data_IF_403359668481
#
_entry.id   IF_403359668481
#
_cell.length_a   1.000
_cell.length_b   1.000
_cell.length_c   1.000
_cell.angle_alpha   90.00
_cell.angle_beta   90.00
_cell.angle_gamma   90.00
#
_symmetry.space_group_name_H-M   'P 1'
#
loop_
_entity.id
_entity.type
_entity.pdbx_description
1 polymer ?
#
# COMPACT_ATOMS: atom_id res chain seq x y z
N UNK A 1 -42.93 10.41 20.32
CA UNK A 1 -42.07 10.15 21.09
C UNK A 1 -42.05 8.52 20.51
N UNK A 2 -41.07 8.09 20.51
CA UNK A 2 -39.03 9.08 20.40
C UNK A 2 -38.95 8.33 19.04
N UNK A 3 -37.46 9.41 18.85
CA UNK A 3 -36.78 8.86 17.75
C UNK A 3 -35.79 8.28 17.85
N UNK A 4 -35.34 7.03 17.09
CA UNK A 4 -34.26 5.91 17.71
C UNK A 4 -33.57 7.14 16.82
N UNK A 5 -32.28 7.43 17.21
CA UNK A 5 -31.45 8.22 17.22
C UNK A 5 -30.74 6.82 16.29
N UNK A 6 -30.39 6.85 14.92
CA UNK A 6 -29.06 6.39 14.38
C UNK A 6 -27.82 6.28 15.22
N UNK A 7 -27.41 5.72 15.74
CA UNK A 7 -25.52 5.10 15.97
C UNK A 7 -24.71 6.02 15.21
N UNK A 8 -24.83 6.52 14.04
CA UNK A 8 -23.99 6.88 13.30
C UNK A 8 -23.00 7.74 13.28
N UNK A 9 -22.02 7.67 14.01
CA UNK A 9 -21.00 8.22 14.05
C UNK A 9 -19.64 8.00 14.23
N UNK A 10 -19.47 6.70 14.31
CA UNK A 10 -17.88 5.87 14.35
C UNK A 10 -17.32 4.98 13.32
N UNK A 11 -18.20 4.66 12.40
CA UNK A 11 -17.61 3.32 11.59
C UNK A 11 -18.21 3.55 9.67
N UNK A 12 -18.06 5.05 9.70
CA UNK A 12 -18.31 5.21 7.71
C UNK A 12 -16.92 5.59 7.17
N UNK A 13 -16.41 4.73 6.45
CA UNK A 13 -15.13 4.96 5.99
C UNK A 13 -15.14 5.83 4.91
N UNK A 14 -13.94 7.02 5.32
CA UNK A 14 -13.84 8.23 4.31
C UNK A 14 -12.61 8.37 3.54
N UNK A 15 -13.04 8.70 2.82
CA UNK A 15 -11.92 9.32 1.36
C UNK A 15 -11.48 10.47 1.26
N UNK A 16 -10.57 10.92 0.21
CA UNK A 16 -10.29 11.65 -0.13
C UNK A 16 -10.09 12.03 -1.98
N UNK A 17 -10.68 12.13 -2.59
CA UNK A 17 -10.37 11.60 -3.74
C UNK A 17 -8.93 13.06 -4.69
N UNK A 18 -7.82 12.81 -5.14
CA UNK A 18 -7.55 13.94 -5.56
C UNK A 18 -6.95 13.08 -7.68
N UNK A 19 -7.06 14.75 -8.01
CA UNK A 19 -7.11 13.80 -9.47
C UNK A 19 -7.09 15.46 -10.66
N UNK A 20 -6.68 15.24 -11.39
CA UNK A 20 -6.18 16.57 -12.08
C UNK A 20 -7.90 16.37 -12.88
N UNK A 21 -8.19 15.76 -12.97
CA UNK A 21 -9.60 15.22 -14.16
C UNK A 21 -10.80 15.49 -13.21
N UNK A 22 -11.38 16.63 -13.46
CA UNK A 22 -12.57 16.63 -13.14
C UNK A 22 -13.42 15.38 -13.41
N UNK A 23 -13.71 15.24 -14.18
CA UNK A 23 -14.41 13.54 -14.62
C UNK A 23 -14.07 12.35 -13.83
N UNK A 24 -13.17 12.12 -13.75
CA UNK A 24 -12.67 11.18 -12.69
C UNK A 24 -13.02 11.46 -11.38
N UNK A 25 -12.83 12.33 -10.69
CA UNK A 25 -12.84 12.98 -9.85
C UNK A 25 -14.51 12.20 -9.22
N UNK A 26 -15.42 12.80 -10.22
CA UNK A 26 -16.97 12.84 -10.34
C UNK A 26 -17.20 11.74 -10.30
N UNK A 27 -16.60 10.75 -11.02
CA UNK A 27 -17.03 9.32 -11.45
C UNK A 27 -17.09 8.37 -9.97
N UNK A 28 -15.51 8.39 -9.60
CA UNK A 28 -14.97 7.97 -8.43
C UNK A 28 -16.24 8.34 -7.22
N UNK A 29 -15.91 9.49 -6.99
CA UNK A 29 -17.11 10.38 -6.02
C UNK A 29 -18.30 9.36 -5.72
N UNK A 30 -18.83 9.24 -6.88
CA UNK A 30 -20.43 8.68 -7.52
C UNK A 30 -19.93 7.09 -7.12
N UNK A 31 -19.33 5.89 -7.92
CA UNK A 31 -18.95 4.84 -7.25
C UNK A 31 -18.80 4.32 -5.57
N UNK A 32 -17.57 5.50 -4.87
CA UNK A 32 -17.32 5.67 -3.46
C UNK A 32 -18.65 5.71 -2.57
N UNK A 33 -19.55 6.50 -3.24
CA UNK A 33 -21.18 7.07 -2.31
C UNK A 33 -22.31 5.78 -2.58
N UNK A 34 -22.16 5.29 -3.51
CA UNK A 34 -22.99 4.17 -3.67
C UNK A 34 -22.76 3.03 -2.90
N UNK A 35 -21.31 2.96 -2.82
CA UNK A 35 -21.46 1.44 -1.38
C UNK A 35 -20.84 2.13 -0.16
N UNK A 36 -21.41 3.73 0.44
CA UNK A 36 -21.27 3.85 1.47
C UNK A 36 -19.85 4.47 2.10
N UNK A 37 -19.30 4.76 0.95
CA UNK A 37 -17.91 5.18 1.59
C UNK A 37 -17.84 6.80 1.13
N UNK A 38 -17.85 7.52 2.25
CA UNK A 38 -17.57 9.18 2.37
C UNK A 38 -16.70 10.08 1.64
N UNK A 39 -17.15 10.29 0.66
CA UNK A 39 -16.10 11.53 0.07
C UNK A 39 -16.17 12.99 0.58
N UNK A 40 -14.96 13.36 1.43
CA UNK A 40 -14.86 14.01 2.27
C UNK A 40 -14.32 15.53 1.77
N UNK A 41 -13.61 14.94 0.67
CA UNK A 41 -12.85 16.23 -0.09
C UNK A 41 -13.01 15.83 -1.50
N UNK A 42 -12.75 16.75 -2.16
CA UNK A 42 -11.90 16.52 -3.93
C UNK A 42 -10.99 17.68 -3.68
N UNK A 43 -9.68 17.28 -4.40
CA UNK A 43 -8.84 18.25 -5.00
C UNK A 43 -8.58 18.25 -6.47
N UNK A 44 -7.39 18.94 -7.24
CA UNK A 44 -7.61 18.93 -8.43
C UNK A 44 -5.75 18.57 -8.27
N UNK A 45 -4.87 19.05 -7.15
CA UNK A 45 -3.47 19.54 -7.57
C UNK A 45 -3.03 18.03 -6.21
N UNK A 46 -2.15 18.23 -5.89
CA UNK A 46 -1.18 17.86 -4.62
C UNK A 46 -1.24 18.84 -3.94
N UNK A 47 -1.40 19.79 -3.95
CA UNK A 47 -1.07 20.95 -2.30
C UNK A 47 -2.52 20.72 -1.84
N UNK A 48 -3.59 20.85 -2.65
CA UNK A 48 -4.98 20.77 -2.49
C UNK A 48 -5.43 18.94 -2.08
N UNK A 49 -4.98 18.47 -1.76
CA UNK A 49 -4.80 17.32 -1.69
C UNK A 49 -4.10 17.40 -0.17
N UNK A 50 -2.92 17.53 -0.19
CA UNK A 50 -2.10 17.42 1.55
C UNK A 50 -3.04 18.55 2.32
N UNK A 51 -4.16 19.75 1.72
CA UNK A 51 -4.68 20.62 2.73
C UNK A 51 -6.12 19.87 2.84
N UNK A 52 -6.27 19.04 1.97
CA UNK A 52 -7.71 18.31 2.00
C UNK A 52 -7.76 17.10 3.45
N UNK A 53 -6.61 16.22 2.92
CA UNK A 53 -6.33 15.44 4.29
C UNK A 53 -5.67 16.00 5.50
N UNK A 54 -5.44 17.22 5.77
CA UNK A 54 -5.12 17.42 7.19
C UNK A 54 -6.79 17.98 7.92
N UNK A 55 -7.74 18.83 6.40
CA UNK A 55 -8.63 19.13 7.19
C UNK A 55 -9.59 18.07 7.68
N UNK A 56 -9.98 16.92 6.57
CA UNK A 56 -10.57 16.24 6.78
C UNK A 56 -10.56 14.90 7.76
N UNK A 57 -9.35 14.48 7.76
CA UNK A 57 -8.82 13.24 8.41
C UNK A 57 -9.33 12.00 7.87
N UNK A 58 -8.94 11.56 6.57
CA UNK A 58 -9.86 10.57 6.03
C UNK A 58 -9.25 9.55 6.39
N UNK A 59 -9.56 8.51 6.10
CA UNK A 59 -9.13 7.14 6.23
C UNK A 59 -8.15 6.74 5.00
N UNK A 60 -8.47 7.21 3.73
CA UNK A 60 -8.16 6.46 2.71
C UNK A 60 -7.81 8.20 1.41
N UNK A 61 -6.81 8.28 0.98
CA UNK A 61 -6.61 9.15 -0.48
C UNK A 61 -6.26 8.22 -1.44
N UNK A 62 -7.56 8.55 -2.14
CA UNK A 62 -7.11 8.33 -3.53
C UNK A 62 -6.44 9.08 -4.39
N UNK A 63 -5.24 8.75 -5.00
CA UNK A 63 -4.03 9.99 -5.23
C UNK A 63 -3.90 9.77 -7.08
N UNK A 64 -4.04 10.58 -7.65
CA UNK A 64 -3.66 10.18 -9.18
C UNK A 64 -2.06 10.97 -8.87
N UNK A 65 -1.35 10.40 -9.61
CA UNK A 65 0.07 10.60 -10.04
C UNK A 65 0.84 12.36 -10.50
N UNK A 66 -0.53 12.19 -11.64
CA UNK A 66 -0.19 13.47 -12.68
C UNK A 66 -0.88 14.62 -12.63
N UNK A 67 -0.52 15.32 -11.03
CA UNK A 67 -1.17 16.66 -11.07
C UNK A 67 -0.59 17.64 -11.38
N UNK A 68 -1.02 18.94 -11.85
CA UNK A 68 -0.12 20.23 -11.98
C UNK A 68 0.50 20.26 -10.63
N UNK A 69 1.26 21.37 -10.85
CA UNK A 69 2.22 21.52 -9.62
C UNK A 69 2.69 20.77 -8.69
N UNK A 70 1.72 20.15 -7.81
CA UNK A 70 2.63 19.16 -6.88
C UNK A 70 1.73 17.58 -7.19
N UNK A 71 3.19 16.69 -7.40
CA UNK A 71 2.60 15.30 -8.30
C UNK A 71 2.26 14.79 -7.11
N UNK A 72 1.11 13.40 -6.92
CA UNK A 72 0.73 12.57 -6.05
C UNK A 72 1.49 12.08 -5.24
N UNK A 73 3.26 11.68 -5.69
CA UNK A 73 3.75 10.93 -5.16
C UNK A 73 4.58 11.78 -4.14
N UNK A 74 4.94 13.03 -4.32
CA UNK A 74 5.65 14.30 -3.37
C UNK A 74 4.35 14.79 -2.45
N UNK A 75 2.86 14.95 -2.85
CA UNK A 75 1.97 15.00 -2.03
C UNK A 75 1.78 13.70 -0.81
N UNK A 76 2.24 12.44 -1.92
CA UNK A 76 2.30 11.25 -0.41
C UNK A 76 2.85 11.16 0.49
N UNK A 77 3.93 11.60 0.47
CA UNK A 77 5.50 11.87 0.96
C UNK A 77 4.66 12.77 2.05
N UNK A 78 4.22 13.93 1.60
CA UNK A 78 3.90 15.32 2.83
C UNK A 78 2.99 14.66 3.88
N UNK A 79 1.76 13.82 3.02
CA UNK A 79 0.60 13.47 3.92
C UNK A 79 1.37 12.42 5.06
N UNK A 80 1.86 11.58 4.50
CA UNK A 80 2.37 10.63 5.53
C UNK A 80 3.75 11.13 6.56
N UNK A 81 4.68 12.04 6.21
CA UNK A 81 5.13 12.46 7.08
C UNK A 81 4.51 13.75 8.24
N UNK A 82 3.29 13.97 8.25
CA UNK A 82 2.39 14.66 8.82
C UNK A 82 1.54 13.94 9.83
N UNK A 83 2.37 13.95 11.19
CA UNK A 83 1.87 13.47 12.43
C UNK A 83 0.30 13.99 12.87
N UNK A 84 -0.30 14.81 12.40
CA UNK A 84 -1.38 14.88 12.43
C UNK A 84 -2.59 14.97 11.55
N UNK A 85 -2.05 14.33 10.68
CA UNK A 85 -3.01 13.60 9.80
C UNK A 85 -3.49 12.24 10.16
N UNK A 86 -3.09 11.48 11.04
CA UNK A 86 -3.84 10.56 11.61
C UNK A 86 -3.09 9.13 10.55
N UNK A 87 -4.09 7.65 11.08
CA UNK A 87 -3.91 6.87 10.27
C UNK A 87 -4.12 6.56 8.94
N UNK A 88 -4.15 7.83 8.11
CA UNK A 88 -4.46 7.52 6.39
C UNK A 88 -3.80 6.66 5.67
N UNK A 89 -4.35 5.81 4.62
CA UNK A 89 -3.95 5.08 3.75
C UNK A 89 -3.48 5.71 2.51
N UNK A 90 -2.85 5.29 1.41
CA UNK A 90 -3.03 6.53 0.39
C UNK A 90 -2.73 5.35 -0.65
N UNK A 91 -3.46 5.14 -1.77
CA UNK A 91 -3.56 4.55 -2.87
C UNK A 91 -3.35 5.36 -4.31
N UNK A 92 -2.75 5.14 -4.80
CA UNK A 92 -2.04 5.77 -5.73
C UNK A 92 -3.26 5.04 -7.20
N UNK A 93 -3.34 6.34 -7.95
CA UNK A 93 -4.34 5.61 -9.40
C UNK A 93 -3.22 6.14 -9.93
N UNK A 94 -3.16 5.53 -11.60
CA UNK A 94 -2.47 5.41 -12.66
C UNK A 94 -3.35 5.39 -14.20
N UNK A 95 -3.33 5.77 -15.85
CA UNK A 95 -3.63 5.27 -16.37
C UNK A 95 -2.96 4.55 -17.70
N UNK A 96 -2.49 3.49 -16.87
CA UNK A 96 -1.46 2.45 -17.50
C UNK A 96 0.09 2.94 -17.56
N UNK A 97 1.11 2.43 -17.37
CA UNK A 97 2.50 2.30 -17.84
C UNK A 97 3.20 3.63 -16.75
N UNK A 98 4.85 3.59 -16.54
CA UNK A 98 5.33 3.90 -15.77
C UNK A 98 5.90 3.21 -14.60
N UNK A 99 6.99 1.66 -14.76
CA UNK A 99 7.36 1.47 -14.02
C UNK A 99 8.39 2.33 -12.91
N UNK A 100 8.58 3.33 -13.18
CA UNK A 100 9.55 4.07 -13.00
C UNK A 100 8.77 4.73 -11.32
N UNK A 101 7.65 5.13 -11.48
CA UNK A 101 6.51 5.65 -10.96
C UNK A 101 5.88 4.84 -9.12
N UNK A 102 5.78 3.38 -10.13
CA UNK A 102 5.45 2.47 -8.94
C UNK A 102 6.24 2.34 -7.52
N UNK A 103 7.57 2.10 -7.99
CA UNK A 103 9.08 2.17 -6.72
C UNK A 103 8.96 3.67 -6.16
N UNK A 104 8.61 4.62 -6.88
CA UNK A 104 8.82 5.98 -6.02
C UNK A 104 7.65 6.16 -4.91
N UNK A 105 6.52 5.38 -5.56
CA UNK A 105 4.87 5.37 -4.70
C UNK A 105 5.57 4.60 -3.52
N UNK A 106 5.54 3.61 -4.03
CA UNK A 106 5.95 2.62 -2.37
C UNK A 106 6.61 2.71 -1.27
N UNK A 107 8.19 3.39 -2.12
CA UNK A 107 9.03 4.09 -1.00
C UNK A 107 8.54 5.50 -0.67
N UNK A 108 7.76 6.21 -1.48
CA UNK A 108 6.77 7.42 -0.56
C UNK A 108 6.03 6.95 0.47
N UNK A 109 5.77 5.19 0.64
CA UNK A 109 4.70 5.19 1.55
C UNK A 109 3.35 4.61 0.86
N UNK A 110 3.19 4.93 0.37
CA UNK A 110 1.98 4.68 -0.62
C UNK A 110 1.60 2.88 -0.42
N UNK A 111 -0.16 2.76 0.28
CA UNK A 111 -0.29 1.71 0.65
C UNK A 111 -0.87 0.67 -0.16
N UNK A 112 -1.07 1.40 -1.40
CA UNK A 112 -1.41 0.35 -2.63
C UNK A 112 -1.57 1.20 -4.16
N UNK A 113 -1.73 0.55 -4.56
CA UNK A 113 -1.47 1.20 -6.27
C UNK A 113 -2.85 0.44 -7.40
N UNK A 114 -3.96 0.79 -7.97
CA UNK A 114 -4.46 0.81 -8.87
C UNK A 114 -4.99 1.68 -10.14
N UNK A 115 -5.06 1.01 -11.16
CA UNK A 115 -5.36 1.45 -12.23
C UNK A 115 -6.47 1.95 -12.38
N UNK A 116 -6.89 3.44 -13.32
CA UNK A 116 -7.77 4.17 -13.32
C UNK A 116 -9.36 3.59 -14.53
N UNK A 117 -8.92 2.56 -14.73
CA UNK A 117 -9.72 1.68 -15.46
C UNK A 117 -10.23 -0.03 -14.76
N UNK A 118 -10.13 0.20 -13.36
CA UNK A 118 -10.43 -0.57 -12.71
C UNK A 118 -11.96 -0.87 -12.53
N UNK A 119 -12.91 -1.54 -12.18
CA UNK A 119 -13.96 -1.93 -12.29
C UNK A 119 -14.69 -1.41 -10.73
N UNK A 120 -15.78 -0.63 -10.75
CA UNK A 120 -15.57 0.10 -9.27
C UNK A 120 -16.36 -0.99 -8.25
N UNK A 121 -16.59 -2.28 -8.68
CA UNK A 121 -16.36 -3.27 -7.54
C UNK A 121 -15.02 -3.48 -6.91
N UNK A 122 -13.93 -3.61 -7.45
CA UNK A 122 -12.81 -3.30 -7.58
C UNK A 122 -12.31 -2.47 -6.76
N UNK A 123 -12.46 -0.97 -6.89
CA UNK A 123 -11.76 -0.31 -6.71
C UNK A 123 -12.16 0.13 -5.38
N UNK A 124 -13.96 -0.48 -5.06
CA UNK A 124 -14.12 -0.52 -3.64
C UNK A 124 -13.93 -1.07 -2.82
N UNK A 125 -13.66 -2.38 -3.35
CA UNK A 125 -12.91 -3.56 -2.23
C UNK A 125 -11.35 -3.45 -1.91
N UNK A 126 -10.72 -2.39 -2.69
CA UNK A 126 -9.33 -2.47 -2.64
C UNK A 126 -8.86 -1.13 -1.48
N UNK A 127 -10.33 -0.17 -1.28
CA UNK A 127 -10.33 0.61 -0.46
C UNK A 127 -10.69 0.07 1.06
N UNK A 128 -11.37 -0.84 1.03
CA UNK A 128 -11.68 -1.69 2.40
C UNK A 128 -10.54 -2.63 2.48
N UNK A 129 -9.70 -3.51 1.98
CA UNK A 129 -8.91 -3.92 2.36
C UNK A 129 -7.54 -2.98 2.53
N UNK A 130 -7.19 -1.72 1.82
CA UNK A 130 -5.79 -1.16 2.13
C UNK A 130 -6.24 -0.72 3.66
N UNK A 131 -7.85 -0.03 4.04
CA UNK A 131 -8.00 0.29 5.31
C UNK A 131 -7.83 -1.29 6.72
N UNK A 132 -7.91 -2.68 6.00
CA UNK A 132 -7.69 -3.28 6.99
C UNK A 132 -6.22 -3.49 7.16
N UNK A 133 -5.05 -2.91 6.65
CA UNK A 133 -3.58 -3.02 6.85
C UNK A 133 -2.98 -4.34 5.75
N UNK A 134 -4.43 -4.87 5.16
CA UNK A 134 -4.15 -5.84 4.37
C UNK A 134 -3.53 -4.91 2.85
N UNK A 135 -2.55 -4.56 2.51
CA UNK A 135 -2.35 -4.14 0.88
C UNK A 135 -2.22 -4.57 -0.08
N UNK A 136 -3.02 -3.56 -0.60
CA UNK A 136 -3.34 -4.76 -2.40
C UNK A 136 -2.17 -4.59 -2.78
N UNK A 137 -1.02 -5.38 -2.51
CA UNK A 137 0.11 -5.44 -3.60
C UNK A 137 -0.66 -6.70 -4.73
N UNK A 138 -1.37 -6.18 -6.00
CA UNK A 138 -1.70 -6.92 -6.94
C UNK A 138 -0.73 -7.91 -7.40
N UNK A 139 -0.35 -9.05 -7.35
CA UNK A 139 0.83 -9.85 -8.33
C UNK A 139 1.56 -9.24 -9.55
N UNK A 140 0.82 -8.60 -10.17
CA UNK A 140 1.68 -7.15 -11.21
C UNK A 140 2.18 -6.43 -10.39
N UNK A 141 1.81 -5.89 -9.59
CA UNK A 141 2.80 -4.91 -8.66
C UNK A 141 3.96 -5.55 -8.14
N UNK A 142 3.56 -6.69 -7.55
CA UNK A 142 5.39 -7.12 -6.91
C UNK A 142 6.11 -7.86 -8.26
N UNK A 143 5.55 -8.41 -9.34
CA UNK A 143 6.19 -8.39 -10.37
C UNK A 143 6.98 -7.16 -11.02
N UNK A 144 6.46 -5.95 -11.06
CA UNK A 144 7.18 -4.75 -11.54
C UNK A 144 8.50 -4.03 -10.75
N UNK A 145 8.21 -4.65 -9.39
CA UNK A 145 8.78 -3.94 -8.31
C UNK A 145 10.14 -5.52 -8.24
N UNK A 146 9.96 -6.63 -8.84
CA UNK A 146 10.84 -7.43 -9.06
C UNK A 146 11.45 -7.15 -10.50
N UNK A 147 10.86 -6.82 -11.74
CA UNK A 147 11.79 -6.13 -13.06
C UNK A 147 12.41 -4.81 -12.62
N UNK A 148 12.14 -4.09 -11.73
CA UNK A 148 12.93 -2.91 -11.45
C UNK A 148 14.30 -3.41 -10.40
N UNK A 149 13.91 -4.05 -9.62
CA UNK A 149 15.50 -4.51 -8.43
C UNK A 149 16.22 -5.64 -9.55
N UNK A 150 15.57 -6.30 -10.40
CA UNK A 150 16.59 -7.34 -11.52
C UNK A 150 17.53 -6.40 -12.25
N UNK A 151 16.69 -4.68 -13.04
CA UNK A 151 17.89 -3.48 -13.63
C UNK A 151 18.47 -3.16 -12.86
N UNK A 152 18.15 -3.33 -11.66
CA UNK A 152 19.81 -2.32 -10.63
C UNK A 152 20.75 -3.30 -10.26
N UNK A 153 20.59 -4.17 -9.94
CA UNK A 153 21.44 -5.60 -9.98
C UNK A 153 22.77 -5.25 -10.80
N UNK A 154 22.32 -5.11 -11.82
CA UNK A 154 23.24 -4.51 -13.24
C UNK A 154 24.26 -3.59 -12.93
N UNK A 155 23.97 -2.78 -11.80
CA UNK A 155 24.65 -1.05 -11.86
C UNK A 155 25.20 -0.78 -10.32
N UNK A 156 25.05 -1.59 -9.36
CA UNK A 156 25.98 -1.80 -7.90
C UNK A 156 25.93 -2.51 -6.93
N UNK A 157 26.76 -2.69 -6.22
CA UNK A 157 27.49 -3.59 -5.30
C UNK A 157 26.11 -3.64 -4.37
N UNK A 158 25.68 -4.15 -3.75
CA UNK A 158 25.10 -4.56 -2.80
C UNK A 158 24.87 -4.07 -1.47
N UNK A 159 24.54 -3.26 -0.65
CA UNK A 159 25.03 -2.90 0.75
C UNK A 159 24.85 -3.95 1.84
N UNK A 160 25.63 -3.82 2.49
CA UNK A 160 25.74 -5.36 2.88
C UNK A 160 24.40 -5.27 4.43
N UNK A 161 24.35 -6.92 4.74
CA UNK A 161 23.23 -7.40 5.37
C UNK A 161 22.94 -7.08 6.49
N UNK A 162 21.23 -7.17 6.77
CA UNK A 162 20.59 -7.25 7.80
C UNK A 162 20.60 -6.61 9.13
N UNK A 163 21.00 -5.68 9.17
CA UNK A 163 20.98 -4.65 10.63
C UNK A 163 19.60 -4.37 10.62
N UNK A 164 18.83 -3.95 9.72
CA UNK A 164 17.08 -3.41 10.02
C UNK A 164 16.41 -4.96 10.14
N UNK A 165 16.74 -5.89 9.87
CA UNK A 165 15.87 -7.86 10.30
C UNK A 165 16.59 -8.17 11.44
N UNK A 166 17.37 -7.81 12.23
CA UNK A 166 18.01 -8.33 13.15
C UNK A 166 16.95 -9.21 14.02
N UNK A 167 16.10 -7.99 14.60
CA UNK A 167 14.91 -7.87 15.43
C UNK A 167 13.75 -9.38 15.01
N UNK A 168 14.11 -9.87 13.96
CA UNK A 168 13.34 -10.85 13.67
C UNK A 168 13.62 -12.43 13.92
N UNK A 169 12.69 -13.39 14.57
CA UNK A 169 12.64 -14.46 14.52
C UNK A 169 13.01 -15.38 13.34
N UNK A 170 13.48 -16.42 13.28
CA UNK A 170 13.61 -17.19 12.16
C UNK A 170 11.97 -17.49 11.13
N UNK A 171 11.38 -17.98 12.07
CA UNK A 171 10.07 -17.65 11.23
C UNK A 171 9.46 -16.42 11.03
N UNK A 172 9.34 -15.45 11.83
CA UNK A 172 8.85 -13.94 10.71
C UNK A 172 9.86 -13.99 10.08
N UNK A 173 11.34 -13.67 9.78
CA UNK A 173 12.03 -13.81 8.41
C UNK A 173 11.25 -14.57 7.31
N UNK A 174 11.28 -16.13 7.47
CA UNK A 174 10.39 -16.75 6.67
C UNK A 174 9.10 -15.88 6.25
N UNK A 175 7.88 -16.06 6.90
CA UNK A 175 7.01 -15.21 6.42
C UNK A 175 7.00 -13.58 5.89
N UNK A 176 8.47 -12.48 6.09
CA UNK A 176 8.77 -11.68 5.45
C UNK A 176 9.24 -12.18 3.98
N UNK A 177 9.82 -13.15 3.55
CA UNK A 177 10.11 -13.90 2.35
C UNK A 177 9.09 -13.77 1.47
N UNK A 178 8.27 -14.98 2.24
CA UNK A 178 7.03 -15.38 0.84
C UNK A 178 6.19 -14.21 1.27
N UNK A 179 6.02 -12.86 2.23
CA UNK A 179 5.50 -12.12 2.11
C UNK A 179 5.68 -11.01 1.04
N UNK A 180 6.90 -11.02 0.91
CA UNK A 180 7.67 -10.08 -0.31
C UNK A 180 7.54 -10.63 -1.96
N UNK A 181 7.47 -11.93 -1.49
CA UNK A 181 6.79 -12.33 -3.38
C UNK A 181 5.62 -12.27 -3.73
N UNK A 182 4.96 -11.21 -2.74
CA UNK A 182 3.09 -11.05 -2.89
C UNK A 182 2.56 -12.19 -3.18
N UNK A 183 2.53 -12.84 -2.12
CA UNK A 183 1.23 -13.71 -1.55
C UNK A 183 0.44 -13.19 -0.90
N UNK A 184 -0.70 -13.58 -1.05
CA UNK A 184 -1.78 -12.51 -0.05
C UNK A 184 -2.11 -13.85 1.14
N UNK A 185 -2.37 -13.38 2.04
CA UNK A 185 -2.74 -13.85 3.19
C UNK A 185 -3.08 -14.95 3.42
N UNK A 186 -4.18 -15.75 2.49
CA UNK A 186 -5.12 -16.93 2.24
C UNK A 186 -3.30 -18.39 1.85
N UNK A 187 -3.17 -17.58 0.52
CA UNK A 187 -1.62 -18.26 0.04
C UNK A 187 -0.37 -18.29 0.82
N UNK A 188 -0.06 -17.52 1.56
CA UNK A 188 0.27 -17.94 3.03
C UNK A 188 0.36 -18.81 4.00
N UNK A 189 -1.19 -18.74 3.71
CA UNK A 189 -1.84 -19.40 5.12
C UNK A 189 -1.29 -21.28 4.56
N UNK A 190 -1.75 -21.62 3.23
CA UNK A 190 -1.66 -22.57 2.55
C UNK A 190 -0.25 -23.15 2.72
N UNK A 191 0.45 -22.32 2.10
CA UNK A 191 2.36 -22.51 1.81
C UNK A 191 2.97 -22.73 3.02
N UNK A 192 2.69 -21.83 4.51
CA UNK A 192 3.14 -21.88 5.91
C UNK A 192 2.60 -22.87 6.88
N UNK A 193 1.28 -23.96 6.06
CA UNK A 193 0.07 -24.67 7.02
C UNK A 193 -0.55 -24.25 7.88
N UNK A 194 -0.78 -22.70 8.12
CA UNK A 194 -1.42 -22.08 8.84
C UNK A 194 -2.49 -21.33 8.81
N UNK A 195 -3.39 -20.67 10.30
CA UNK A 195 -4.35 -20.21 9.48
C UNK A 195 -4.24 -19.03 9.33
N UNK A 196 -5.25 -18.48 8.35
CA UNK A 196 -5.41 -16.97 7.61
C UNK A 196 -5.00 -15.78 8.82
N UNK A 197 -5.83 -16.03 10.41
CA UNK A 197 -5.40 -15.52 11.20
C UNK A 197 -4.05 -15.51 11.90
N UNK A 198 -3.51 -16.37 12.07
CA UNK A 198 -2.27 -16.85 12.46
C UNK A 198 -1.34 -16.12 11.42
N UNK A 199 -1.27 -16.24 9.69
CA UNK A 199 -0.36 -15.20 9.07
C UNK A 199 -0.56 -13.83 9.53
N UNK A 200 -1.97 -13.50 9.75
CA UNK A 200 -2.45 -11.44 10.37
C UNK A 200 -1.39 -11.12 11.19
N UNK A 201 -1.38 -12.65 12.12
CA UNK A 201 -0.93 -12.13 13.48
C UNK A 201 0.57 -11.69 13.41
N UNK A 202 1.41 -12.46 12.60
CA UNK A 202 3.07 -12.59 12.38
C UNK A 202 3.03 -11.47 11.01
N UNK A 203 2.46 -10.89 10.26
CA UNK A 203 2.31 -10.06 9.88
C UNK A 203 2.12 -8.91 10.66
N UNK A 204 1.02 -8.87 11.31
CA UNK A 204 1.11 -7.02 12.67
C UNK A 204 2.44 -7.41 13.23
N UNK A 205 2.99 -8.54 14.03
CA UNK A 205 4.21 -8.20 14.98
C UNK A 205 5.87 -7.99 14.01
N UNK A 206 5.22 -8.50 12.81
CA UNK A 206 6.66 -8.00 11.67
C UNK A 206 6.65 -6.76 11.67
N UNK A 207 5.36 -5.93 11.32
CA UNK A 207 5.25 -4.78 10.96
C UNK A 207 5.71 -3.62 12.30
N UNK A 208 4.98 -4.40 13.34
CA UNK A 208 5.54 -3.30 14.91
C UNK A 208 7.08 -3.30 15.14
N UNK A 209 7.49 -5.11 14.60
CA UNK A 209 8.96 -4.75 15.32
C UNK A 209 9.50 -4.34 14.42
N UNK A 210 9.63 -3.87 12.87
CA UNK A 210 10.31 -3.39 12.02
C UNK A 210 9.59 -1.54 12.01
N UNK A 211 8.59 -0.90 13.09
CA UNK A 211 7.97 0.06 12.94
C UNK A 211 7.44 0.38 11.72
N UNK A 212 6.58 -0.56 11.02
CA UNK A 212 5.90 -0.08 9.07
C UNK A 212 4.96 -0.25 9.82
N UNK A 213 4.74 0.82 8.69
CA UNK A 213 2.95 1.23 8.56
C UNK A 213 1.74 0.32 8.34
N UNK A 214 2.90 -0.44 7.28
CA UNK A 214 1.40 -1.89 6.42
C UNK A 214 2.96 -2.46 5.95
N UNK A 215 1.92 -3.62 5.37
CA UNK A 215 2.59 -4.93 3.66
C UNK A 215 3.31 -4.43 3.19
N UNK A 216 2.98 -3.02 2.47
CA UNK A 216 3.55 -2.51 1.39
C UNK A 216 5.22 -2.17 1.84
N UNK A 217 5.18 -0.95 3.18
CA UNK A 217 6.16 -1.05 3.64
C UNK A 217 7.73 -2.20 3.69
N UNK A 218 6.72 -3.25 4.07
CA UNK A 218 7.47 -4.77 4.64
C UNK A 218 8.13 -5.36 3.14
N UNK A 219 7.15 -5.19 2.31
CA UNK A 219 7.74 -5.64 0.47
C UNK A 219 9.09 -4.75 0.41
N UNK A 220 8.83 -3.42 0.51
CA UNK A 220 10.55 -2.24 0.09
C UNK A 220 10.83 -2.72 0.71
N UNK A 221 11.27 -2.95 2.25
CA UNK A 221 12.03 -3.11 2.70
C UNK A 221 13.14 -4.39 2.89
N UNK A 222 12.12 -5.38 2.22
CA UNK A 222 12.74 -6.82 2.06
C UNK A 222 13.57 -6.87 0.46
N UNK A 223 13.27 -6.24 -0.25
CA UNK A 223 13.68 -5.65 -1.34
C UNK A 223 15.20 -4.45 -1.26
N UNK A 224 15.20 -3.78 -0.67
CA UNK A 224 15.90 -2.56 0.03
C UNK A 224 17.32 -3.46 0.95
N UNK A 225 16.94 -4.19 2.14
CA UNK A 225 17.41 -5.12 2.42
C UNK A 225 18.44 -5.98 1.46
N UNK A 226 18.20 -6.68 0.52
CA UNK A 226 18.44 -7.30 -0.22
C UNK A 226 18.16 -9.16 0.07
N UNK A 227 17.14 -8.90 0.88
CA UNK A 227 15.97 -9.99 1.81
C UNK A 227 15.27 -11.14 0.43
N UNK A 228 15.61 -10.18 -0.83
CA UNK A 228 14.77 -11.31 -1.96
C UNK A 228 15.55 -10.34 -3.23
N UNK A 229 16.13 -11.37 -3.39
CA UNK A 229 16.73 -10.93 -5.07
C UNK A 229 15.83 -11.31 -6.37
N UNK A 230 15.58 -10.44 -7.35
CA UNK A 230 14.60 -10.80 -8.22
C UNK A 230 15.50 -12.22 -8.98
N UNK A 231 14.44 -13.57 -9.23
CA UNK A 231 15.09 -14.14 -10.24
C UNK A 231 15.87 -15.17 -9.41
N UNK A 232 15.79 -15.33 -8.09
CA UNK A 232 16.63 -16.08 -7.41
C UNK A 232 14.81 -17.19 -7.00
N UNK A 233 15.08 -17.96 -7.17
CA UNK A 233 14.09 -19.50 -6.76
C UNK A 233 14.07 -19.53 -5.82
N UNK A 234 12.78 -20.11 -5.24
CA UNK A 234 12.99 -20.01 -4.01
C UNK A 234 14.14 -21.95 -3.53
N UNK A 235 15.19 -22.26 -4.11
CA UNK A 235 15.40 -23.41 -4.22
C UNK A 235 17.02 -23.21 -4.21
N UNK A 236 17.57 -21.98 -3.45
CA UNK A 236 18.90 -21.77 -2.92
C UNK A 236 19.10 -21.54 -1.64
N UNK A 237 19.46 -23.26 -0.44
CA UNK A 237 19.75 -23.63 0.14
C UNK A 237 19.38 -25.01 0.59
N UNK A 238 20.34 -25.83 -0.23
CA UNK A 238 21.46 -26.64 -0.06
C UNK A 238 22.66 -27.04 -0.54
N UNK A 239 23.85 -26.00 -0.01
CA UNK A 239 24.73 -26.34 -0.43
C UNK A 239 25.32 -26.71 0.99
N UNK A 240 25.44 -27.48 1.94
CA UNK A 240 26.62 -27.23 3.22
C UNK A 240 27.89 -27.90 2.31
N UNK A 241 28.53 -27.97 3.12
CA UNK A 241 30.60 -27.15 3.00
C UNK A 241 30.92 -28.47 1.69
#
# INVERSE_FOLDING_TARGET
>A
MTALADDVNGDRLRAVIADDQALVRTGFGMILTADGIEVTAEAADGAEAVAAVRRTRPDVALMDIRMPGMDGIEATRRILADDTAGEIRVIILTTYDLDHYVYAALTAGASGFLLKDVTPEHLVAAIRLVRSGDALLAPTITRRLIERFARREEAAPSAGPHRELSGLTPRELEVLRLLATGLSNAELAERLFLSPTTVKTHIGRILSKLELRDRVQAVVLAYESGLITPGGTAEGTLRGP
#
